data_IF_415600835092
#
_entry.id   IF_415600835092
#
_cell.length_a   1.000
_cell.length_b   1.000
_cell.length_c   1.000
_cell.angle_alpha   90.00
_cell.angle_beta   90.00
_cell.angle_gamma   90.00
#
_symmetry.space_group_name_H-M   'P 1'
#
loop_
_entity.id
_entity.type
_entity.pdbx_description
1 polymer ?
#
# COMPACT_ATOMS: atom_id res chain seq x y z
N UNK A 1 -4.66 23.11 -11.48
CA UNK A 1 -3.06 22.67 -11.43
C UNK A 1 -2.64 21.23 -12.05
N UNK A 2 -1.83 21.47 -12.97
CA UNK A 2 -1.76 19.72 -14.01
C UNK A 2 -0.70 19.36 -12.67
N UNK A 3 -0.79 17.97 -12.42
CA UNK A 3 -0.60 16.88 -12.21
C UNK A 3 0.84 16.87 -12.48
N UNK A 4 2.13 16.89 -11.25
CA UNK A 4 3.57 16.36 -11.43
C UNK A 4 3.50 15.31 -12.30
N UNK A 5 4.36 15.53 -13.62
CA UNK A 5 4.62 14.23 -14.30
C UNK A 5 5.49 13.16 -14.02
N UNK A 6 5.49 12.53 -12.96
CA UNK A 6 6.19 11.33 -12.36
C UNK A 6 6.73 10.89 -14.00
N UNK A 7 8.34 10.40 -13.48
CA UNK A 7 8.81 9.78 -14.82
C UNK A 7 8.51 8.51 -14.54
N UNK A 8 9.28 7.79 -15.92
CA UNK A 8 8.63 6.72 -16.16
C UNK A 8 9.35 5.60 -15.30
N UNK A 9 10.19 5.45 -14.82
CA UNK A 9 10.98 4.66 -14.04
C UNK A 9 10.56 4.29 -12.15
N UNK A 10 10.25 5.92 -12.29
CA UNK A 10 9.65 5.89 -10.72
C UNK A 10 8.22 5.38 -11.21
N UNK A 11 7.14 5.01 -11.62
CA UNK A 11 6.12 4.84 -12.53
C UNK A 11 5.86 2.95 -12.16
N UNK A 12 7.13 2.64 -12.76
CA UNK A 12 7.75 1.31 -12.93
C UNK A 12 8.29 0.69 -11.70
N UNK A 13 9.22 1.85 -10.79
CA UNK A 13 9.87 0.83 -9.98
C UNK A 13 8.76 1.11 -8.41
N UNK A 14 7.38 2.09 -8.37
CA UNK A 14 6.59 1.57 -7.53
C UNK A 14 5.41 0.66 -8.37
N UNK A 15 5.04 0.43 -9.28
CA UNK A 15 4.58 -1.24 -9.52
C UNK A 15 5.13 -2.50 -9.06
N UNK A 16 6.91 -2.63 -9.00
CA UNK A 16 7.22 -3.38 -8.51
C UNK A 16 7.09 -3.79 -7.03
N UNK A 17 7.34 -2.38 -6.07
CA UNK A 17 6.86 -2.26 -4.77
C UNK A 17 5.47 -2.67 -4.76
N UNK A 18 4.34 -2.37 -5.62
CA UNK A 18 3.26 -2.31 -5.38
C UNK A 18 2.72 -3.90 -4.97
N UNK A 19 3.71 -4.76 -5.75
CA UNK A 19 3.04 -6.38 -6.83
C UNK A 19 3.54 -7.01 -4.97
N UNK A 20 5.44 -6.27 -5.06
CA UNK A 20 5.70 -7.44 -3.37
C UNK A 20 5.25 -7.02 -2.50
N UNK A 21 4.30 -5.52 -2.18
CA UNK A 21 3.57 -5.63 -1.28
C UNK A 21 2.41 -6.62 -0.81
N UNK A 22 1.53 -6.97 -2.39
CA UNK A 22 0.75 -7.52 -2.72
C UNK A 22 1.06 -8.81 -2.17
N UNK A 23 2.21 -9.52 -2.23
CA UNK A 23 2.89 -10.64 -2.04
C UNK A 23 2.94 -11.00 -0.37
N UNK A 24 3.63 -10.04 -0.07
CA UNK A 24 4.02 -10.04 1.06
C UNK A 24 2.77 -9.70 2.17
N UNK A 25 1.52 -9.12 1.41
CA UNK A 25 0.31 -8.85 2.73
C UNK A 25 -0.36 -10.42 2.38
N UNK A 26 -0.81 -10.88 1.43
CA UNK A 26 -1.05 -12.39 1.51
C UNK A 26 -0.60 -13.40 2.63
N UNK A 27 1.18 -13.11 2.28
CA UNK A 27 1.31 -14.05 3.46
C UNK A 27 1.14 -13.96 4.49
N UNK A 28 1.39 -12.43 5.29
CA UNK A 28 1.22 -12.04 6.74
C UNK A 28 -0.26 -12.48 6.59
N UNK A 29 -1.33 -12.45 5.98
CA UNK A 29 -2.42 -12.45 6.42
C UNK A 29 -2.87 -14.02 6.40
N UNK A 30 -2.23 -15.48 5.72
CA UNK A 30 -1.92 -16.26 6.14
C UNK A 30 -1.14 -16.65 7.98
N UNK A 31 -0.37 -16.66 7.70
CA UNK A 31 0.46 -16.07 9.25
C UNK A 31 -0.48 -15.87 10.02
N UNK A 32 -1.27 -14.90 10.11
CA UNK A 32 -2.02 -14.30 11.52
C UNK A 32 -3.17 -15.28 11.15
N UNK A 33 -4.24 -16.36 10.22
CA UNK A 33 -4.79 -16.92 10.22
C UNK A 33 -4.58 -17.84 11.20
N UNK A 34 -3.58 -18.42 11.73
CA UNK A 34 -2.87 -20.05 12.14
C UNK A 34 -2.32 -19.55 13.66
N UNK A 35 -1.73 -17.91 13.67
CA UNK A 35 -1.94 -17.67 14.93
C UNK A 35 -2.85 -17.76 16.23
N UNK A 36 -2.19 -17.64 17.06
CA UNK A 36 -3.12 -18.08 18.57
C UNK A 36 -2.95 -16.88 19.24
N UNK A 37 -4.21 -15.91 19.92
CA UNK A 37 -4.15 -14.34 19.96
C UNK A 37 -2.88 -14.49 21.10
N UNK A 38 -2.52 -12.87 21.04
CA UNK A 38 -1.47 -12.86 21.69
C UNK A 38 -0.10 -11.24 21.20
N UNK A 39 0.32 -11.26 21.62
CA UNK A 39 1.89 -10.59 21.20
C UNK A 39 2.49 -10.70 19.54
N UNK A 40 2.23 -11.72 19.11
CA UNK A 40 2.51 -11.94 17.74
C UNK A 40 1.65 -11.58 16.87
N UNK A 41 0.16 -11.93 16.98
CA UNK A 41 -0.71 -11.51 16.23
C UNK A 41 -0.60 -10.22 16.34
N UNK A 42 -0.71 -9.28 17.79
CA UNK A 42 -1.51 -7.97 17.50
C UNK A 42 -0.28 -7.03 16.59
N UNK A 43 1.00 -8.00 16.77
CA UNK A 43 2.50 -7.33 15.93
C UNK A 43 2.22 -7.56 14.92
N UNK A 44 1.99 -8.39 14.14
CA UNK A 44 1.65 -9.07 12.62
C UNK A 44 0.53 -8.06 12.07
N UNK A 45 -0.80 -7.70 12.75
CA UNK A 45 -1.82 -6.77 12.84
C UNK A 45 -1.67 -5.12 12.28
N UNK A 46 -0.45 -5.24 13.18
CA UNK A 46 0.09 -3.15 13.08
C UNK A 46 0.76 -3.63 12.04
N UNK A 47 1.93 -4.55 11.58
CA UNK A 47 2.59 -4.45 10.48
C UNK A 47 2.06 -4.65 9.09
N UNK A 48 0.39 -5.47 9.01
CA UNK A 48 -0.10 -5.99 7.80
C UNK A 48 -0.78 -4.30 7.34
N UNK A 49 -1.47 -3.66 8.64
CA UNK A 49 -1.95 -2.04 8.09
C UNK A 49 -0.92 -0.83 7.65
N UNK A 50 0.28 -1.09 7.94
CA UNK A 50 1.59 -0.49 7.86
C UNK A 50 1.78 -0.58 6.09
N UNK A 51 1.59 -2.50 5.78
CA UNK A 51 1.97 -2.87 4.62
C UNK A 51 0.80 -2.33 3.34
N UNK A 52 -0.66 -2.72 4.09
CA UNK A 52 -1.56 -1.96 3.20
C UNK A 52 -1.46 -0.47 2.71
N UNK A 53 -1.20 0.29 4.10
CA UNK A 53 -1.13 1.87 3.67
C UNK A 53 0.19 1.89 2.59
N UNK A 54 1.41 1.20 2.78
CA UNK A 54 2.53 1.50 1.69
C UNK A 54 2.15 1.20 0.45
N UNK A 55 1.37 -0.33 0.59
CA UNK A 55 0.43 -0.79 -0.90
C UNK A 55 0.19 0.45 -1.64
N UNK A 56 -1.07 1.13 -1.22
CA UNK A 56 -1.97 2.55 -1.33
C UNK A 56 -1.06 3.07 -2.17
N UNK A 57 0.09 3.59 -1.29
CA UNK A 57 0.93 5.08 -1.63
C UNK A 57 1.44 4.29 -3.20
N UNK A 58 2.51 3.41 -2.85
CA UNK A 58 2.80 3.05 -4.20
C UNK A 58 1.85 2.56 -5.58
N UNK A 59 0.78 2.13 -5.32
CA UNK A 59 -0.64 1.96 -6.55
C UNK A 59 -1.20 3.02 -6.81
N UNK A 60 -0.94 4.08 -5.95
CA UNK A 60 -1.25 5.53 -6.50
C UNK A 60 -0.51 5.75 -7.52
N UNK A 61 0.80 6.25 -7.04
CA UNK A 61 2.56 6.55 -7.71
C UNK A 61 2.22 5.95 -8.86
N UNK A 62 2.57 4.54 -9.03
CA UNK A 62 2.80 3.84 -9.92
C UNK A 62 1.24 3.73 -11.08
N UNK A 63 0.60 4.58 -10.76
CA UNK A 63 -0.94 4.13 -11.78
C UNK A 63 -1.25 3.48 -11.61
N UNK A 64 -1.49 2.39 -10.99
CA UNK A 64 -2.76 1.53 -10.30
C UNK A 64 -3.32 1.28 -9.67
N UNK A 65 -3.62 2.61 -9.03
CA UNK A 65 -4.40 3.35 -8.21
C UNK A 65 -5.25 4.27 -8.17
N UNK A 66 -6.74 4.52 -9.10
CA UNK A 66 -7.20 5.93 -9.30
C UNK A 66 -6.57 7.03 -7.93
N UNK A 67 -6.07 8.14 -7.89
CA UNK A 67 -6.54 9.30 -7.00
C UNK A 67 -7.50 9.78 -6.82
N UNK A 68 -8.32 9.56 -5.96
CA UNK A 68 -9.64 10.60 -5.48
C UNK A 68 -8.80 11.28 -5.38
N UNK A 69 -8.84 13.04 -5.92
CA UNK A 69 -8.67 14.14 -5.56
C UNK A 69 -9.45 14.90 -4.72
N UNK A 70 -9.79 14.83 -3.55
CA UNK A 70 -10.64 15.40 -2.31
C UNK A 70 -10.40 16.61 -2.73
N UNK A 71 -10.88 17.23 -3.55
CA UNK A 71 -10.69 18.52 -3.81
C UNK A 71 -11.69 19.44 -2.69
N UNK A 72 -10.84 19.57 -1.68
CA UNK A 72 -11.33 20.34 -0.16
C UNK A 72 -11.54 22.07 -0.78
N UNK A 73 -12.51 22.25 -1.40
CA UNK A 73 -12.59 23.24 -1.46
C UNK A 73 -12.91 24.18 0.25
N UNK A 74 -12.04 24.92 0.77
CA UNK A 74 -12.38 25.88 1.51
C UNK A 74 -13.08 26.96 0.58
N UNK A 75 -14.62 27.75 1.15
CA UNK A 75 -14.98 28.35 0.55
C UNK A 75 -15.35 29.24 1.76
#
# INVERSE_FOLDING_TARGET
>A
MPAPMVADEVRQACRIHARLLDAFISLTEQELAELAPGFAEESLMESLEKMRAARKSYGALGGVVALEVVASNAA
#
